data_IF_170151581166
#
_entry.id   IF_170151581166
#
_cell.length_a   1.000
_cell.length_b   1.000
_cell.length_c   1.000
_cell.angle_alpha   90.00
_cell.angle_beta   90.00
_cell.angle_gamma   90.00
#
_symmetry.space_group_name_H-M   'P 1'
#
loop_
_entity.id
_entity.type
_entity.pdbx_description
1 polymer ?
#
# COMPACT_ATOMS: atom_id res chain seq x y z
N UNK A 1 11.90 -15.86 32.10
CA UNK A 1 12.15 -14.72 31.25
C UNK A 1 11.41 -15.05 30.10
N UNK A 2 10.27 -14.16 30.18
CA UNK A 2 9.09 -14.37 29.14
C UNK A 2 9.54 -12.93 28.03
N UNK A 3 10.20 -13.47 27.10
CA UNK A 3 10.04 -13.26 25.99
C UNK A 3 8.97 -11.86 25.11
N UNK A 4 8.74 -10.68 25.99
CA UNK A 4 7.69 -9.77 25.62
C UNK A 4 6.77 -10.03 24.39
N UNK A 5 5.86 -10.43 24.03
CA UNK A 5 5.08 -11.03 22.83
C UNK A 5 5.32 -9.28 22.51
N UNK A 6 5.37 -9.03 20.85
CA UNK A 6 5.39 -7.73 20.21
C UNK A 6 3.78 -7.52 20.12
N UNK A 7 3.07 -6.26 19.99
CA UNK A 7 1.73 -6.14 20.07
C UNK A 7 1.65 -7.08 18.70
N UNK A 8 0.39 -7.96 18.28
CA UNK A 8 -0.51 -8.55 17.15
C UNK A 8 -1.30 -7.12 16.72
N UNK A 9 -1.79 -5.81 17.25
CA UNK A 9 -2.73 -5.40 16.69
C UNK A 9 -1.89 -4.47 15.74
N UNK A 10 -3.54 -4.58 14.55
CA UNK A 10 -3.29 -4.26 12.73
C UNK A 10 -3.95 -3.07 12.97
N UNK A 11 -2.89 -2.01 12.64
CA UNK A 11 -3.48 -0.57 12.15
C UNK A 11 -3.63 -0.32 10.61
N UNK A 12 -5.24 -0.30 10.33
CA UNK A 12 -5.54 0.06 8.76
C UNK A 12 -5.92 1.48 8.51
N UNK A 13 -4.88 1.86 7.48
CA UNK A 13 -5.32 3.08 6.60
C UNK A 13 -6.38 3.52 6.33
N UNK A 14 -7.25 2.29 6.10
CA UNK A 14 -8.65 2.17 5.45
C UNK A 14 -9.68 3.79 6.10
N UNK A 15 -10.64 4.16 5.36
CA UNK A 15 -11.20 5.10 5.63
C UNK A 15 -12.96 4.04 6.49
N UNK A 16 -13.34 2.92 6.01
CA UNK A 16 -13.99 2.39 6.69
C UNK A 16 -13.89 1.40 7.91
N UNK A 17 -14.69 0.88 8.77
CA UNK A 17 -14.50 0.50 10.11
C UNK A 17 -14.51 -0.79 9.73
N UNK A 18 -13.63 -1.39 10.50
CA UNK A 18 -13.23 -3.00 10.57
C UNK A 18 -14.35 -4.11 10.46
N UNK A 19 -14.63 -4.90 9.43
CA UNK A 19 -15.73 -5.69 9.27
C UNK A 19 -15.75 -6.82 9.66
N UNK A 20 -16.77 -7.60 10.42
CA UNK A 20 -16.59 -8.63 11.07
C UNK A 20 -15.42 -9.41 9.85
N UNK A 21 -14.45 -9.88 10.73
CA UNK A 21 -13.63 -11.05 9.98
C UNK A 21 -13.97 -12.51 10.46
N UNK A 22 -14.51 -13.50 9.81
CA UNK A 22 -15.01 -14.88 10.16
C UNK A 22 -13.69 -15.40 10.16
N UNK A 23 -12.63 -15.08 10.36
CA UNK A 23 -11.31 -16.02 10.69
C UNK A 23 -10.64 -15.78 11.86
N UNK A 24 -10.55 -16.90 12.84
CA UNK A 24 -10.12 -17.42 13.85
C UNK A 24 -9.32 -16.41 14.24
N UNK A 25 -9.27 -15.75 15.40
CA UNK A 25 -7.92 -14.68 15.83
C UNK A 25 -6.51 -16.13 16.29
N UNK A 26 -5.27 -15.79 15.83
CA UNK A 26 -4.37 -16.45 16.44
C UNK A 26 -4.40 -16.34 17.73
N UNK A 27 -4.93 -17.40 18.53
CA UNK A 27 -5.19 -18.01 20.00
C UNK A 27 -4.43 -17.21 20.83
N UNK A 28 -2.98 -17.25 20.59
CA UNK A 28 -1.89 -16.74 20.61
C UNK A 28 -1.60 -15.46 20.64
N UNK A 29 -1.78 -14.67 19.99
CA UNK A 29 -1.68 -13.08 19.64
C UNK A 29 -1.86 -11.88 20.78
N UNK A 30 -0.53 -11.56 21.41
CA UNK A 30 -0.82 -10.70 22.27
C UNK A 30 -1.38 -9.52 21.35
N UNK A 31 -3.03 -8.74 21.82
CA UNK A 31 -3.20 -7.37 21.37
C UNK A 31 -2.82 -6.48 22.29
N UNK A 32 -2.90 -4.97 22.09
CA UNK A 32 -2.95 -3.87 22.93
C UNK A 32 -3.97 -3.94 23.74
N UNK A 33 -3.74 -3.62 24.84
CA UNK A 33 -4.81 -3.47 26.01
C UNK A 33 -5.57 -2.10 25.69
N UNK A 34 -6.88 -2.32 26.09
CA UNK A 34 -8.22 -1.36 25.66
C UNK A 34 -9.08 -1.33 27.08
N UNK A 35 -10.05 -0.13 27.30
CA UNK A 35 -11.21 -0.82 27.70
C UNK A 35 -12.53 0.10 26.83
N UNK A 36 -13.25 -1.20 27.17
CA UNK A 36 -14.57 -0.34 26.61
C UNK A 36 -15.53 0.12 27.35
N UNK A 37 -16.11 1.45 27.63
CA UNK A 37 -17.07 1.95 29.07
C UNK A 37 -18.07 2.26 28.51
N UNK A 38 -18.83 2.28 29.28
CA UNK A 38 -20.72 2.78 29.05
C UNK A 38 -20.90 3.63 30.14
N UNK A 39 -21.96 4.18 30.33
CA UNK A 39 -22.68 5.03 31.55
C UNK A 39 -22.40 4.44 32.79
N UNK A 40 -22.52 2.66 32.47
CA UNK A 40 -22.37 2.28 34.03
C UNK A 40 -21.22 1.26 33.90
N UNK A 41 -20.59 0.73 32.99
CA UNK A 41 -19.86 -0.29 33.03
C UNK A 41 -18.61 -0.31 32.57
N UNK A 42 -17.38 -0.61 33.05
CA UNK A 42 -16.30 -0.83 31.93
C UNK A 42 -15.55 -1.83 32.27
N UNK A 43 -15.90 -2.44 30.68
CA UNK A 43 -15.19 -3.38 30.54
C UNK A 43 -13.57 -3.90 29.93
N UNK A 44 -12.77 -4.93 30.15
CA UNK A 44 -11.62 -4.61 29.78
C UNK A 44 -11.73 -5.22 28.50
N UNK A 45 -10.92 -5.34 27.60
CA UNK A 45 -10.80 -5.56 25.88
C UNK A 45 -9.10 -5.55 25.20
N UNK A 46 -9.09 -6.05 24.29
CA UNK A 46 -7.85 -6.40 23.73
C UNK A 46 -8.12 -5.70 22.18
N UNK A 47 -7.59 -4.49 21.45
CA UNK A 47 -7.37 -4.08 20.12
C UNK A 47 -6.79 -5.04 19.12
N UNK A 48 -7.84 -5.56 18.36
CA UNK A 48 -7.49 -6.51 17.17
C UNK A 48 -7.00 -5.44 15.96
N UNK A 49 -7.94 -4.61 15.81
CA UNK A 49 -7.66 -3.72 14.79
C UNK A 49 -8.16 -2.72 14.75
N UNK A 50 -7.62 -1.23 14.12
CA UNK A 50 -8.66 -0.22 14.76
C UNK A 50 -8.18 0.41 13.13
N UNK A 51 -8.57 1.27 12.50
CA UNK A 51 -9.42 1.98 11.50
C UNK A 51 -9.16 3.16 11.67
N UNK A 52 -9.10 4.45 10.91
CA UNK A 52 -10.04 5.67 11.22
C UNK A 52 -11.39 5.24 11.83
N UNK A 53 -12.14 4.91 11.15
CA UNK A 53 -13.81 5.02 11.58
C UNK A 53 -14.30 3.80 12.81
N UNK A 54 -13.26 3.15 13.14
CA UNK A 54 -13.63 1.73 14.21
C UNK A 54 -12.41 0.85 14.34
N UNK A 55 -13.31 -0.07 15.37
CA UNK A 55 -12.26 -1.50 15.98
C UNK A 55 -12.71 -2.33 16.33
N UNK A 56 -11.81 -3.47 15.71
CA UNK A 56 -12.09 -4.85 16.22
C UNK A 56 -11.81 -5.15 17.65
N UNK A 57 -12.39 -5.85 18.85
CA UNK A 57 -12.13 -5.55 20.12
C UNK A 57 -12.59 -6.78 20.45
N UNK A 58 -11.04 -7.76 21.24
CA UNK A 58 -11.75 -8.95 21.68
C UNK A 58 -12.27 -8.57 23.14
N UNK A 59 -13.33 -9.20 24.09
CA UNK A 59 -13.69 -8.79 25.51
C UNK A 59 -14.38 -10.30 25.24
N UNK A 60 -14.71 -10.73 26.86
CA UNK A 60 -15.31 -11.71 27.64
C UNK A 60 -16.85 -11.30 27.80
N UNK A 61 -17.48 -9.80 27.18
CA UNK A 61 -18.78 -9.90 27.48
C UNK A 61 -19.66 -9.72 26.16
N UNK A 62 -20.50 -9.68 26.25
CA UNK A 62 -21.43 -10.18 24.94
C UNK A 62 -22.06 -8.45 25.41
N UNK A 63 -21.70 -7.84 24.19
CA UNK A 63 -22.37 -6.46 24.02
C UNK A 63 -24.08 -6.26 23.02
N UNK A 64 -24.63 -4.85 23.64
CA UNK A 64 -25.64 -4.79 23.11
C UNK A 64 -25.71 -3.94 21.54
N UNK A 65 -26.01 -3.87 20.50
CA UNK A 65 -25.73 -3.41 18.94
C UNK A 65 -26.78 -2.32 19.46
N UNK A 66 -26.13 -0.83 18.63
CA UNK A 66 -25.76 0.64 19.04
C UNK A 66 -25.93 0.89 20.57
N UNK A 67 -25.39 0.45 21.08
CA UNK A 67 -24.97 0.95 22.10
C UNK A 67 -23.93 2.07 22.14
N UNK A 68 -24.30 2.98 22.87
CA UNK A 68 -23.29 3.99 22.98
C UNK A 68 -22.14 3.88 23.93
N UNK A 69 -20.93 4.43 23.74
CA UNK A 69 -19.61 3.99 24.57
C UNK A 69 -18.99 4.66 24.53
N UNK A 70 -17.63 4.99 25.07
CA UNK A 70 -16.36 5.36 24.59
C UNK A 70 -15.45 3.94 24.80
N UNK A 71 -14.09 4.17 23.85
CA UNK A 71 -13.19 2.95 24.10
C UNK A 71 -11.46 4.22 24.13
N UNK A 72 -11.56 3.59 25.87
CA UNK A 72 -10.03 4.05 25.83
C UNK A 72 -9.00 3.26 25.85
N UNK A 73 -7.88 3.73 24.78
CA UNK A 73 -6.90 2.85 24.64
C UNK A 73 -5.66 2.96 25.51
N UNK A 74 -4.76 1.82 25.51
CA UNK A 74 -3.63 2.16 26.75
C UNK A 74 -2.88 3.27 25.92
N UNK A 75 -2.71 3.81 25.01
CA UNK A 75 -1.96 5.01 24.99
C UNK A 75 -2.48 5.92 25.15
N UNK A 76 -3.34 6.20 25.90
CA UNK A 76 -4.12 7.48 26.73
C UNK A 76 -5.52 8.46 25.84
N UNK A 77 -5.38 7.72 24.91
CA UNK A 77 -6.57 8.24 23.71
C UNK A 77 -8.45 7.43 24.33
N UNK A 78 -9.10 8.13 24.62
CA UNK A 78 -10.54 8.13 24.73
C UNK A 78 -11.25 8.45 23.24
N UNK A 79 -12.06 7.69 22.58
CA UNK A 79 -12.73 7.65 21.42
C UNK A 79 -14.24 7.46 21.80
N UNK A 80 -15.52 8.36 21.22
CA UNK A 80 -16.67 7.69 21.01
C UNK A 80 -16.73 7.35 20.15
N UNK A 81 -18.42 6.46 20.42
CA UNK A 81 -19.06 5.61 19.22
C UNK A 81 -19.70 4.75 19.52
N UNK A 82 -20.11 3.22 18.99
CA UNK A 82 -21.02 2.57 19.45
C UNK A 82 -20.28 1.46 18.87
N UNK A 83 -21.15 0.38 19.63
CA UNK A 83 -21.14 -1.19 19.18
C UNK A 83 -22.18 -1.31 18.08
N UNK A 84 -20.96 -1.73 16.79
CA UNK A 84 -21.86 -2.39 15.17
C UNK A 84 -22.49 -3.61 15.43
N UNK A 85 -21.37 -4.49 16.10
CA UNK A 85 -21.56 -5.99 15.93
C UNK A 85 -21.19 -6.49 17.13
N UNK A 86 -21.38 -7.84 18.05
CA UNK A 86 -21.06 -8.33 19.09
C UNK A 86 -20.82 -9.72 18.30
N UNK A 87 -19.78 -10.65 18.63
CA UNK A 87 -20.23 -12.33 18.27
C UNK A 87 -19.03 -13.11 18.65
N UNK A 88 -19.25 -14.64 19.33
CA UNK A 88 -17.90 -15.20 19.76
C UNK A 88 -16.63 -14.40 20.84
N UNK A 89 -17.11 -13.36 21.39
CA UNK A 89 -15.85 -12.98 22.25
C UNK A 89 -15.44 -11.93 21.47
N UNK A 90 -15.99 -11.42 20.51
CA UNK A 90 -15.51 -10.28 19.57
C UNK A 90 -16.27 -9.40 19.39
N UNK A 91 -16.27 -7.50 19.44
CA UNK A 91 -17.19 -7.01 18.90
C UNK A 91 -16.61 -5.18 18.09
N UNK A 92 -17.17 -5.44 16.95
CA UNK A 92 -16.74 -4.31 16.18
C UNK A 92 -17.60 -2.89 16.90
N UNK A 93 -16.57 -1.80 17.05
CA UNK A 93 -16.66 -0.54 17.61
C UNK A 93 -16.97 0.32 16.32
N UNK A 94 -17.56 1.11 15.89
CA UNK A 94 -17.85 2.50 14.85
C UNK A 94 -17.74 3.61 15.64
N UNK A 95 -16.56 4.20 15.30
CA UNK A 95 -16.51 5.69 16.44
C UNK A 95 -17.69 6.86 15.59
N UNK A 96 -18.04 7.77 15.83
CA UNK A 96 -18.69 8.88 16.02
C UNK A 96 -18.17 9.72 14.87
N UNK A 97 -16.55 9.86 15.25
CA UNK A 97 -15.90 10.89 14.09
C UNK A 97 -15.03 10.20 13.72
N UNK A 98 -14.45 10.26 12.26
CA UNK A 98 -12.99 9.24 12.24
C UNK A 98 -11.93 10.18 13.21
N UNK A 99 -10.94 9.37 13.44
CA UNK A 99 -9.65 9.42 13.96
C UNK A 99 -8.46 9.10 13.02
N UNK A 100 -8.06 10.57 13.43
CA UNK A 100 -6.08 10.06 12.68
C UNK A 100 -5.60 9.18 12.89
N UNK A 101 -5.52 8.17 12.69
CA UNK A 101 -4.81 6.84 12.78
C UNK A 101 -3.58 6.94 12.89
N UNK A 102 -3.25 7.87 11.97
CA UNK A 102 -1.27 8.09 12.16
C UNK A 102 -0.71 8.32 13.53
N UNK A 103 -1.20 9.56 13.10
CA UNK A 103 -1.64 10.45 15.08
C UNK A 103 -1.46 9.33 16.31
N UNK A 104 -2.85 8.40 16.04
CA UNK A 104 -2.79 7.53 17.21
C UNK A 104 -2.29 6.37 16.73
N UNK A 105 -1.62 5.77 15.93
CA UNK A 105 0.05 5.09 15.54
C UNK A 105 1.21 5.39 16.16
N UNK A 106 1.56 6.66 15.95
CA UNK A 106 2.27 7.14 16.92
C UNK A 106 2.51 7.39 17.95
N UNK A 107 1.41 8.09 18.89
CA UNK A 107 0.79 7.81 20.17
C UNK A 107 1.24 6.46 20.70
N UNK A 108 0.92 5.96 20.48
CA UNK A 108 1.14 4.08 20.85
C UNK A 108 2.53 4.18 20.69
N UNK A 109 3.24 4.07 19.21
CA UNK A 109 4.14 3.73 19.39
C UNK A 109 5.17 5.04 20.82
N UNK A 110 5.05 5.77 20.91
CA UNK A 110 5.57 6.76 21.96
C UNK A 110 5.53 6.32 23.46
N UNK A 111 4.13 5.28 23.82
CA UNK A 111 3.89 5.11 24.49
C UNK A 111 4.76 4.02 25.28
N UNK A 112 5.13 3.03 24.00
CA UNK A 112 6.16 1.95 24.55
C UNK A 112 7.23 2.35 24.69
N UNK A 113 7.91 1.74 26.11
CA UNK A 113 9.58 1.75 25.76
C UNK A 113 10.39 1.33 24.48
N UNK A 114 11.82 1.57 24.80
CA UNK A 114 12.61 2.33 23.78
C UNK A 114 12.54 0.77 22.99
N UNK A 115 13.17 -0.02 23.66
CA UNK A 115 13.36 -1.20 23.62
C UNK A 115 12.33 -1.91 22.51
N UNK A 116 10.78 -1.70 22.99
CA UNK A 116 9.48 -2.44 22.18
C UNK A 116 9.19 -1.37 21.35
N UNK A 117 9.86 -0.33 20.92
CA UNK A 117 9.27 0.84 19.66
C UNK A 117 9.53 0.24 18.14
N UNK A 118 8.88 -1.05 18.04
CA UNK A 118 8.68 -1.38 16.72
C UNK A 118 7.52 -1.61 15.90
N UNK A 119 7.99 -0.45 14.62
CA UNK A 119 6.49 -0.33 14.01
C UNK A 119 5.66 -1.66 13.76
N UNK A 120 4.36 -1.40 14.20
CA UNK A 120 3.52 -2.95 13.86
C UNK A 120 3.29 -2.60 12.18
N UNK A 121 2.52 -4.42 12.22
CA UNK A 121 2.04 -4.46 10.54
C UNK A 121 0.89 -3.32 10.55
N UNK A 122 1.11 -2.27 9.74
CA UNK A 122 0.29 -1.28 9.07
C UNK A 122 -0.57 -1.88 7.48
N UNK A 123 -1.72 -2.30 7.96
CA UNK A 123 -2.36 -2.67 6.67
C UNK A 123 -2.87 -1.61 5.70
N UNK A 124 -2.45 -1.91 4.89
CA UNK A 124 -2.72 -0.90 3.61
C UNK A 124 -2.97 -1.19 2.15
N UNK A 125 -3.40 -1.25 1.15
CA UNK A 125 -3.76 -1.16 -0.12
C UNK A 125 -2.94 -0.18 -1.15
N UNK A 126 -2.34 -0.23 -1.21
CA UNK A 126 -1.27 0.58 -2.00
C UNK A 126 -1.03 -0.37 -3.41
N UNK A 127 -1.14 0.51 -4.88
CA UNK A 127 -0.56 0.02 -5.66
C UNK A 127 1.08 -0.36 -5.54
N UNK A 128 1.91 -1.60 -5.63
CA UNK A 128 2.99 -1.47 -5.92
C UNK A 128 4.09 -2.25 -7.48
N UNK A 129 4.62 -1.53 -7.45
CA UNK A 129 5.41 -2.46 -8.77
C UNK A 129 6.45 -3.45 -8.09
N UNK A 130 6.50 -5.21 -8.32
CA UNK A 130 7.49 -6.20 -7.93
C UNK A 130 8.39 -6.60 -9.51
N UNK A 131 9.46 -5.93 -9.50
CA UNK A 131 9.89 -7.01 -10.15
C UNK A 131 10.78 -8.40 -9.68
N UNK A 132 10.56 -9.67 -10.19
CA UNK A 132 11.12 -10.45 -9.63
C UNK A 132 12.41 -10.84 -11.24
N UNK A 133 13.91 -11.01 -11.34
CA UNK A 133 14.39 -11.27 -12.52
C UNK A 133 13.75 -10.19 -13.61
N UNK A 134 13.85 -10.86 -14.30
CA UNK A 134 13.01 -9.85 -15.65
C UNK A 134 11.95 -9.45 -15.56
N UNK A 135 10.71 -10.14 -14.77
CA UNK A 135 9.44 -9.82 -15.09
C UNK A 135 9.30 -8.56 -13.65
N UNK A 136 8.42 -7.39 -14.48
CA UNK A 136 7.82 -6.23 -13.90
C UNK A 136 6.26 -6.71 -13.55
N UNK A 137 5.61 -6.21 -12.71
CA UNK A 137 3.96 -6.74 -12.24
C UNK A 137 3.71 -5.27 -11.41
N UNK A 138 2.62 -5.36 -11.32
CA UNK A 138 2.26 -4.16 -10.53
C UNK A 138 1.01 -5.30 -9.44
N UNK A 139 1.60 -5.15 -8.55
CA UNK A 139 0.93 -6.04 -7.08
C UNK A 139 0.14 -4.79 -6.43
N UNK A 140 -0.75 -5.36 -5.37
CA UNK A 140 -1.68 -4.66 -4.32
C UNK A 140 -0.73 -5.13 -3.04
N UNK A 141 -0.53 -4.28 -2.30
CA UNK A 141 -0.31 -4.44 -0.98
C UNK A 141 -1.12 -4.73 0.21
N UNK A 142 -1.23 -5.38 1.41
CA UNK A 142 -1.65 -5.92 1.95
C UNK A 142 -2.11 -5.20 3.55
N UNK A 143 -0.54 -5.31 3.92
CA UNK A 143 -0.06 -4.45 4.98
C UNK A 143 1.83 -4.51 4.94
N UNK A 144 2.35 -3.84 5.66
CA UNK A 144 3.94 -2.89 5.83
C UNK A 144 3.92 -3.13 6.92
N UNK A 145 5.72 -3.33 7.59
CA UNK A 145 6.07 -3.35 8.88
C UNK A 145 7.39 -2.51 8.67
N UNK A 146 8.24 -2.55 9.35
CA UNK A 146 9.45 -2.05 9.53
C UNK A 146 10.33 -3.12 8.37
N UNK A 147 10.28 -4.53 8.67
CA UNK A 147 10.73 -5.22 7.96
C UNK A 147 10.67 -6.03 6.48
N UNK A 148 8.84 -5.58 6.36
CA UNK A 148 8.74 -6.17 5.40
C UNK A 148 7.64 -5.77 4.57
N UNK A 149 6.88 -6.53 3.65
CA UNK A 149 5.52 -6.01 3.36
C UNK A 149 4.42 -7.51 2.37
N UNK A 150 3.54 -7.60 3.08
CA UNK A 150 2.60 -8.35 2.61
C UNK A 150 1.88 -8.44 0.84
N UNK A 151 1.86 -8.55 0.09
CA UNK A 151 1.54 -8.38 -1.26
C UNK A 151 0.30 -9.50 -1.75
N UNK A 152 0.05 -8.72 -3.03
CA UNK A 152 -1.28 -9.79 -3.80
C UNK A 152 -0.73 -9.48 -5.05
N UNK A 153 -0.19 -10.65 -5.90
CA UNK A 153 0.43 -10.77 -6.94
C UNK A 153 0.44 -11.56 -8.28
N UNK A 154 0.04 -11.43 -9.23
CA UNK A 154 0.34 -12.19 -10.29
C UNK A 154 1.78 -13.13 -10.52
N UNK A 155 2.42 -12.61 -10.40
CA UNK A 155 4.09 -13.31 -10.73
C UNK A 155 3.77 -14.72 -9.18
N UNK A 156 4.37 -15.65 -10.18
CA UNK A 156 4.67 -16.90 -9.61
C UNK A 156 6.01 -16.46 -9.05
N UNK A 157 6.06 -16.74 -7.56
CA UNK A 157 7.38 -16.32 -6.47
C UNK A 157 7.42 -17.69 -6.03
N UNK A 158 8.73 -18.12 -5.37
CA UNK A 158 9.15 -19.22 -4.62
C UNK A 158 9.78 -18.22 -3.72
N UNK A 159 10.25 -19.04 -2.47
CA UNK A 159 10.38 -19.15 -1.68
C UNK A 159 12.35 -18.51 -1.22
N UNK A 160 12.90 -17.27 -1.17
CA UNK A 160 14.15 -17.29 -1.28
C UNK A 160 14.60 -16.83 -2.76
N UNK A 161 13.47 -16.06 -3.62
CA UNK A 161 13.54 -15.15 -4.59
C UNK A 161 13.97 -14.14 -4.16
N UNK A 162 15.04 -13.23 -5.17
CA UNK A 162 15.21 -11.74 -4.67
C UNK A 162 14.04 -10.84 -5.27
N UNK A 163 13.66 -9.83 -5.14
CA UNK A 163 12.30 -9.18 -6.04
C UNK A 163 13.21 -7.71 -5.45
N UNK A 164 12.45 -6.62 -6.25
CA UNK A 164 12.76 -5.48 -6.11
C UNK A 164 11.47 -4.59 -5.91
N UNK A 165 11.23 -3.85 -4.93
CA UNK A 165 9.98 -3.07 -4.88
C UNK A 165 9.93 -1.60 -4.92
N UNK A 166 8.94 -1.51 -6.04
CA UNK A 166 8.67 0.08 -5.81
C UNK A 166 7.54 0.54 -5.32
N UNK A 167 7.32 1.40 -4.64
CA UNK A 167 6.30 2.01 -3.87
C UNK A 167 6.55 3.69 -4.14
N UNK A 168 5.04 4.00 -4.36
CA UNK A 168 5.14 5.51 -4.52
C UNK A 168 5.72 6.67 -3.32
N UNK A 169 6.96 7.71 -4.03
CA UNK A 169 7.19 8.22 -2.77
C UNK A 169 8.25 7.60 -1.97
N UNK A 170 8.67 6.39 -2.44
CA UNK A 170 9.86 5.69 -1.62
C UNK A 170 10.80 5.57 -2.68
N UNK A 171 11.77 5.35 -2.18
CA UNK A 171 12.95 4.33 -2.71
C UNK A 171 12.99 3.22 -3.50
N UNK A 172 13.47 2.43 -4.26
CA UNK A 172 13.16 1.44 -4.57
C UNK A 172 14.09 0.38 -3.47
N UNK A 173 13.14 -0.68 -2.91
CA UNK A 173 13.65 -1.02 -1.90
C UNK A 173 13.98 -2.70 -2.70
N UNK A 174 15.21 -3.66 -2.54
CA UNK A 174 15.77 -4.60 -2.39
C UNK A 174 14.60 -5.29 -1.22
N UNK A 175 14.33 -6.86 -1.18
CA UNK A 175 13.89 -7.61 -0.44
C UNK A 175 14.13 -9.27 -1.20
N UNK A 176 13.73 -10.46 0.13
CA UNK A 176 13.63 -11.44 -0.24
C UNK A 176 12.31 -11.89 -0.01
N UNK A 177 11.64 -12.90 -1.12
CA UNK A 177 10.43 -13.47 -0.96
C UNK A 177 10.73 -14.73 0.42
N UNK A 178 9.70 -14.39 1.75
CA UNK A 178 9.52 -15.13 2.79
C UNK A 178 8.58 -16.50 3.10
N UNK A 179 7.77 -16.01 1.69
CA UNK A 179 6.72 -16.89 1.72
C UNK A 179 5.87 -16.37 0.11
N UNK A 180 5.12 -17.93 -0.31
CA UNK A 180 4.45 -17.37 -1.46
C UNK A 180 3.16 -18.30 -1.51
N UNK A 181 1.93 -17.90 -1.52
CA UNK A 181 0.64 -18.82 -1.37
C UNK A 181 -0.18 -18.31 -2.32
N UNK A 182 -0.96 -18.92 -3.23
CA UNK A 182 -2.31 -18.30 -3.45
C UNK A 182 -2.38 -17.10 -4.25
N UNK A 183 -1.54 -16.83 -4.80
CA UNK A 183 -1.07 -15.47 -5.10
C UNK A 183 -0.65 -14.08 -4.17
N UNK A 184 -0.35 -14.83 -3.27
CA UNK A 184 -0.24 -13.85 -2.46
C UNK A 184 1.80 -13.68 -1.86
N UNK A 185 1.94 -13.04 -1.47
CA UNK A 185 3.58 -13.45 -0.65
C UNK A 185 4.18 -12.28 -0.02
N UNK A 186 4.77 -13.01 1.32
CA UNK A 186 5.75 -12.14 2.21
C UNK A 186 6.90 -11.97 1.77
N UNK A 187 7.21 -10.48 1.64
CA UNK A 187 8.73 -10.08 1.07
C UNK A 187 9.33 -9.42 2.83
N UNK A 188 10.48 -9.93 2.81
CA UNK A 188 11.43 -9.54 3.70
C UNK A 188 12.04 -8.31 2.68
N UNK A 189 12.14 -6.60 3.60
CA UNK A 189 13.32 -6.22 3.27
C UNK A 189 14.53 -6.04 3.31
N UNK A 190 15.54 -6.21 2.81
CA UNK A 190 17.16 -6.49 2.74
C UNK A 190 17.56 -5.17 3.60
N UNK A 191 16.99 -4.35 3.48
CA UNK A 191 17.19 -3.00 4.48
C UNK A 191 15.80 -2.44 4.97
N UNK A 192 15.78 -2.75 6.33
CA UNK A 192 14.16 -2.15 6.69
C UNK A 192 14.33 -0.64 6.89
N UNK A 193 12.74 -0.58 7.08
CA UNK A 193 12.45 1.46 6.83
C UNK A 193 12.19 1.81 8.30
N UNK A 194 13.07 2.40 8.68
CA UNK A 194 12.68 2.95 10.00
C UNK A 194 11.03 3.92 10.14
N UNK A 195 10.96 4.07 11.03
CA UNK A 195 9.69 4.52 11.54
C UNK A 195 9.48 6.62 11.01
N UNK A 196 10.99 7.13 11.02
CA UNK A 196 11.06 8.15 10.30
C UNK A 196 10.37 8.45 8.65
N UNK A 197 11.09 7.71 7.95
CA UNK A 197 10.58 6.96 6.51
C UNK A 197 8.83 6.49 6.54
N UNK A 198 8.44 5.77 7.02
CA UNK A 198 7.02 5.55 7.49
C UNK A 198 6.12 6.20 7.54
N UNK A 199 6.30 7.23 8.88
CA UNK A 199 5.59 7.87 9.65
C UNK A 199 5.36 9.25 8.13
N UNK A 200 5.36 9.94 7.87
CA UNK A 200 5.90 10.82 6.93
C UNK A 200 4.89 9.91 5.50
N UNK A 201 5.52 8.77 4.94
CA UNK A 201 5.02 8.15 3.83
C UNK A 201 3.68 7.35 3.99
N UNK A 202 3.15 7.00 5.31
CA UNK A 202 1.87 7.08 5.28
C UNK A 202 0.55 8.56 5.35
N UNK A 203 1.44 9.11 5.88
CA UNK A 203 0.51 10.55 5.51
C UNK A 203 0.63 10.77 4.04
N UNK A 204 1.17 10.81 3.22
CA UNK A 204 1.46 10.73 2.10
C UNK A 204 0.18 10.26 1.32
N UNK A 205 0.43 8.32 1.57
CA UNK A 205 -0.39 7.88 0.91
C UNK A 205 -1.92 8.36 1.35
N UNK A 206 -2.06 8.35 2.44
CA UNK A 206 -3.35 8.39 2.76
C UNK A 206 -4.00 9.73 1.96
N UNK A 207 -3.56 10.83 1.98
CA UNK A 207 -3.50 12.03 0.72
C UNK A 207 -4.16 11.45 0.17
N UNK A 208 -3.04 10.79 -0.87
CA UNK A 208 -3.07 10.18 -2.15
C UNK A 208 -4.40 9.19 -2.70
N UNK A 209 -4.89 8.86 -1.75
CA UNK A 209 -6.38 7.77 -2.09
C UNK A 209 -7.49 8.98 -2.45
N UNK A 210 -7.83 9.12 -3.44
CA UNK A 210 -9.65 8.79 -3.96
C UNK A 210 -9.37 7.43 -4.70
N UNK A 211 -10.29 6.65 -4.51
CA UNK A 211 -10.55 5.21 -4.87
C UNK A 211 -10.42 5.01 -6.50
N UNK A 212 -9.39 4.99 -7.04
CA UNK A 212 -8.87 4.54 -8.06
C UNK A 212 -8.72 3.36 -8.84
N UNK A 213 -10.19 2.51 -9.15
CA UNK A 213 -10.13 1.40 -9.82
C UNK A 213 -9.16 1.40 -11.23
N UNK A 214 -8.92 0.57 -11.58
CA UNK A 214 -8.05 -0.07 -12.86
C UNK A 214 -8.96 0.01 -14.00
N UNK A 215 -9.01 1.64 -14.68
CA UNK A 215 -8.86 1.69 -15.91
C UNK A 215 -8.45 0.86 -17.03
N UNK A 216 -9.31 -0.45 -17.55
CA UNK A 216 -8.91 -0.96 -18.60
C UNK A 216 -8.32 -0.21 -19.51
N UNK A 217 -7.23 -0.25 -20.55
CA UNK A 217 -6.74 0.10 -21.65
C UNK A 217 -8.20 0.02 -22.22
N UNK A 218 -8.78 1.16 -22.70
CA UNK A 218 -9.22 1.02 -23.57
C UNK A 218 -8.80 2.21 -25.32
N UNK A 219 -8.62 0.83 -26.20
CA UNK A 219 -7.91 0.81 -27.25
C UNK A 219 -8.60 1.67 -28.26
N UNK A 220 -10.19 2.12 -28.08
CA UNK A 220 -10.89 3.03 -28.92
C UNK A 220 -10.31 4.64 -28.38
N UNK A 221 -9.87 4.72 -27.72
CA UNK A 221 -9.79 6.12 -26.96
C UNK A 221 -8.52 6.52 -27.67
N UNK A 222 -8.57 8.04 -28.41
CA UNK A 222 -7.54 8.78 -29.06
C UNK A 222 -6.39 8.90 -27.91
N UNK A 223 -5.32 7.88 -28.01
CA UNK A 223 -4.14 8.10 -27.06
C UNK A 223 -3.32 9.54 -27.16
N UNK A 224 -2.42 9.87 -26.32
CA UNK A 224 -1.83 11.19 -26.80
C UNK A 224 -0.56 11.13 -28.29
N UNK A 225 -0.19 9.94 -28.13
CA UNK A 225 0.55 9.65 -29.44
C UNK A 225 0.23 9.47 -30.37
N UNK A 226 0.57 10.54 -31.57
CA UNK A 226 -0.11 10.24 -32.94
C UNK A 226 -0.17 9.28 -33.44
N UNK A 227 -1.30 8.40 -34.06
CA UNK A 227 -1.51 6.75 -34.41
C UNK A 227 -0.76 5.97 -34.91
N UNK A 228 -0.21 6.73 -36.18
CA UNK A 228 0.61 5.71 -37.25
C UNK A 228 1.47 4.84 -36.75
N UNK A 229 2.45 5.19 -35.78
CA UNK A 229 3.47 4.37 -35.11
C UNK A 229 3.55 3.77 -33.86
N UNK A 230 2.06 4.00 -33.01
CA UNK A 230 2.41 3.86 -31.71
C UNK A 230 2.28 2.53 -31.29
N UNK A 231 2.86 1.60 -30.65
CA UNK A 231 2.54 0.88 -29.99
C UNK A 231 1.81 0.74 -28.84
N UNK A 232 0.45 0.41 -29.01
CA UNK A 232 -0.59 0.32 -27.82
C UNK A 232 -0.41 -0.82 -26.92
N UNK A 233 0.32 -0.68 -25.24
CA UNK A 233 -0.08 -1.97 -24.52
C UNK A 233 -0.64 -1.26 -22.80
N UNK A 234 -0.52 -2.14 -22.76
CA UNK A 234 -1.03 -1.93 -20.87
C UNK A 234 0.31 -2.72 -20.06
N UNK A 235 1.18 -1.75 -19.95
CA UNK A 235 2.59 -2.21 -19.47
C UNK A 235 2.82 -1.20 -18.37
N UNK A 236 3.59 -2.38 -16.66
CA UNK A 236 3.98 -1.55 -15.53
C UNK A 236 5.56 -1.14 -15.85
N UNK A 237 5.29 0.07 -15.38
CA UNK A 237 6.30 1.31 -15.48
C UNK A 237 6.48 2.22 -14.32
N UNK A 238 7.88 2.60 -14.02
CA UNK A 238 7.72 3.13 -12.81
C UNK A 238 8.74 4.46 -13.50
N UNK A 239 8.63 5.54 -13.00
CA UNK A 239 9.04 7.13 -13.28
C UNK A 239 9.49 7.36 -12.24
N UNK A 240 10.52 8.36 -12.21
CA UNK A 240 11.44 8.84 -10.75
C UNK A 240 12.02 10.33 -11.67
N UNK A 241 11.35 11.69 -10.38
CA UNK A 241 12.17 12.85 -10.54
C UNK A 241 12.89 12.98 -9.40
N UNK A 242 13.78 13.90 -9.63
CA UNK A 242 14.76 13.88 -8.69
C UNK A 242 15.33 11.90 -7.80
N UNK A 243 15.10 12.24 -6.52
CA UNK A 243 14.70 10.91 -5.25
C UNK A 243 13.45 10.69 -5.42
N UNK A 244 12.58 10.94 -5.95
CA UNK A 244 11.15 10.30 -5.57
C UNK A 244 10.60 9.31 -6.62
N UNK A 245 10.47 8.37 -6.26
CA UNK A 245 9.42 7.25 -7.65
C UNK A 245 7.98 7.22 -7.18
N UNK A 246 7.43 6.79 -8.77
CA UNK A 246 6.12 6.42 -8.81
C UNK A 246 5.81 5.21 -9.99
N UNK A 247 4.77 4.39 -9.33
CA UNK A 247 4.18 4.11 -10.27
C UNK A 247 3.87 4.34 -11.46
N UNK A 248 3.51 3.94 -12.78
CA UNK A 248 2.68 4.39 -13.84
C UNK A 248 2.37 2.85 -15.08
N UNK A 249 1.49 3.32 -15.59
CA UNK A 249 1.53 2.42 -16.93
C UNK A 249 1.41 3.07 -18.28
N UNK A 250 2.66 2.37 -18.65
CA UNK A 250 2.52 2.65 -20.64
C UNK A 250 1.44 2.33 -21.14
N UNK A 251 0.69 3.13 -22.10
CA UNK A 251 -0.77 3.10 -22.72
C UNK A 251 -0.24 3.38 -23.86
N UNK A 252 1.02 3.52 -24.45
CA UNK A 252 1.57 3.74 -25.83
C UNK A 252 2.80 3.82 -25.85
N UNK A 253 3.70 3.64 -26.60
CA UNK A 253 4.98 3.99 -26.82
C UNK A 253 5.80 3.79 -28.40
N UNK A 254 6.64 4.70 -28.40
CA UNK A 254 7.32 4.59 -29.96
C UNK A 254 9.07 4.96 -29.26
N UNK A 255 9.66 4.40 -30.34
CA UNK A 255 11.15 4.71 -30.01
C UNK A 255 11.50 6.53 -29.41
N UNK A 256 10.32 7.34 -29.95
CA UNK A 256 10.75 8.35 -28.87
C UNK A 256 9.64 8.75 -27.41
N UNK A 257 8.41 8.72 -27.94
CA UNK A 257 7.65 8.90 -27.17
C UNK A 257 7.35 7.39 -26.41
N UNK A 258 6.56 7.96 -25.09
CA UNK A 258 6.05 7.29 -24.10
C UNK A 258 5.10 7.92 -23.75
N UNK A 259 3.44 7.17 -23.34
CA UNK A 259 2.42 7.76 -22.91
C UNK A 259 2.43 6.71 -21.55
N UNK A 260 1.99 7.58 -20.13
CA UNK A 260 2.18 7.38 -19.23
C UNK A 260 1.15 7.95 -18.47
N UNK A 261 0.01 6.62 -17.70
CA UNK A 261 -1.13 6.74 -17.15
C UNK A 261 -0.42 6.42 -15.13
N UNK A 262 -0.46 7.56 -14.88
CA UNK A 262 0.42 7.72 -13.03
C UNK A 262 -1.34 8.90 -12.59
N UNK A 263 -0.92 8.59 -11.32
CA UNK A 263 -1.49 9.26 -9.99
C UNK A 263 -0.77 10.81 -9.79
N UNK A 264 0.76 10.30 -10.19
CA UNK A 264 1.27 11.59 -9.50
C UNK A 264 1.28 12.61 -10.57
N UNK A 265 1.07 13.94 -9.68
CA UNK A 265 1.24 15.35 -10.67
C UNK A 265 2.85 15.59 -11.09
N UNK A 266 2.68 16.03 -12.22
CA UNK A 266 4.09 16.67 -13.01
C UNK A 266 3.93 17.88 -13.70
N UNK A 267 5.13 18.38 -13.58
CA UNK A 267 4.67 20.02 -14.75
C UNK A 267 5.09 19.54 -16.11
N UNK A 268 4.73 20.21 -17.32
CA UNK A 268 4.99 20.12 -18.32
C UNK A 268 6.80 20.43 -18.15
N UNK A 269 7.89 20.20 -19.28
CA UNK A 269 8.89 20.06 -19.01
C UNK A 269 9.55 19.80 -17.60
N UNK A 270 9.20 18.55 -16.83
CA UNK A 270 9.65 18.11 -15.71
C UNK A 270 10.59 17.24 -16.94
N UNK A 271 11.77 16.96 -16.07
CA UNK A 271 12.96 16.03 -16.32
C UNK A 271 12.61 14.44 -15.98
N UNK A 272 11.92 13.73 -15.84
CA UNK A 272 11.65 12.13 -15.52
C UNK A 272 12.70 11.15 -16.07
N UNK A 273 12.95 10.01 -15.45
CA UNK A 273 13.45 8.94 -15.77
C UNK A 273 12.47 7.61 -15.47
N UNK A 274 12.21 7.41 -16.87
CA UNK A 274 11.23 6.67 -17.21
C UNK A 274 11.85 5.14 -17.13
N UNK A 275 11.77 4.34 -16.31
CA UNK A 275 11.76 2.70 -16.47
C UNK A 275 10.71 1.38 -16.74
N UNK A 276 10.96 1.04 -17.60
CA UNK A 276 10.05 -0.09 -18.28
C UNK A 276 10.74 -1.54 -17.94
N UNK A 277 10.10 -2.22 -18.54
CA UNK A 277 10.46 -3.81 -18.10
C UNK A 277 11.47 -4.05 -18.96
N UNK A 278 11.90 -4.94 -18.43
CA UNK A 278 13.28 -5.73 -19.35
C UNK A 278 14.30 -4.73 -19.90
N UNK A 279 13.80 -3.53 -19.80
CA UNK A 279 14.91 -2.16 -20.72
C UNK A 279 15.48 -1.27 -19.82
N UNK A 280 15.09 -1.19 -18.41
CA UNK A 280 15.70 -0.43 -17.34
C UNK A 280 15.22 0.82 -18.02
N UNK A 281 15.17 1.57 -18.64
CA UNK A 281 14.71 3.05 -19.32
C UNK A 281 15.42 3.85 -19.24
N UNK A 282 15.01 4.81 -19.29
CA UNK A 282 16.08 6.18 -19.96
C UNK A 282 15.26 7.79 -19.39
N UNK A 283 16.14 8.59 -19.50
CA UNK A 283 15.71 10.05 -19.23
C UNK A 283 14.37 10.68 -20.46
N UNK A 284 13.58 11.42 -19.98
CA UNK A 284 12.26 11.40 -20.72
C UNK A 284 11.60 12.84 -19.84
N UNK A 285 10.94 13.89 -21.23
CA UNK A 285 10.70 15.34 -21.03
C UNK A 285 9.05 14.83 -20.73
N UNK A 286 8.85 15.44 -19.73
CA UNK A 286 6.72 15.55 -19.91
C UNK A 286 6.67 17.01 -20.56
N UNK A 287 6.18 16.45 -22.14
CA UNK A 287 5.57 17.54 -22.61
C UNK A 287 4.17 17.72 -22.95
N UNK A 288 3.29 16.91 -22.60
CA UNK A 288 1.60 17.47 -22.86
C UNK A 288 1.38 16.43 -21.02
N UNK A 289 0.57 16.92 -20.39
CA UNK A 289 -0.18 16.22 -19.42
C UNK A 289 -2.03 16.34 -19.84
N UNK A 290 -3.00 15.45 -19.49
CA UNK A 290 -4.18 15.18 -20.09
C UNK A 290 -4.71 14.51 -18.74
N UNK A 291 -5.17 14.97 -17.60
CA UNK A 291 -5.49 14.09 -16.57
C UNK A 291 -4.78 13.19 -15.84
N UNK A 292 -5.21 11.98 -15.31
CA UNK A 292 -3.74 11.13 -15.32
C UNK A 292 -3.31 10.74 -15.99
N UNK A 293 -3.01 10.99 -16.95
CA UNK A 293 -1.72 10.78 -18.10
C UNK A 293 -0.61 11.59 -18.90
N UNK A 294 -0.20 11.25 -18.90
CA UNK A 294 1.29 11.99 -19.50
C UNK A 294 2.02 11.80 -20.33
N UNK A 295 2.81 12.74 -21.37
CA UNK A 295 2.96 12.29 -22.70
C UNK A 295 4.85 12.47 -22.27
N UNK A 296 5.84 11.76 -22.24
CA UNK A 296 6.93 12.12 -22.02
C UNK A 296 7.74 11.56 -23.65
N UNK A 297 8.36 12.47 -24.03
CA UNK A 297 9.59 12.76 -24.87
C UNK A 297 11.03 11.85 -24.28
N UNK A 298 11.42 10.75 -24.85
CA UNK A 298 12.98 10.48 -24.51
C UNK A 298 13.72 11.07 -24.85
N UNK A 299 15.02 11.59 -24.01
CA UNK A 299 16.07 12.53 -24.94
C UNK A 299 16.71 11.86 -25.94
N UNK A 300 16.83 10.26 -25.39
CA UNK A 300 17.39 9.32 -26.59
C UNK A 300 16.49 8.25 -27.08
N UNK A 301 16.27 8.00 -28.29
CA UNK A 301 15.38 7.19 -28.77
C UNK A 301 15.69 5.67 -28.50
N UNK A 302 15.05 5.04 -28.24
CA UNK A 302 15.32 3.20 -27.26
C UNK A 302 14.62 2.65 -28.93
N UNK A 303 16.09 2.01 -28.68
CA UNK A 303 16.31 0.85 -29.59
C UNK A 303 15.51 -0.29 -30.28
N UNK A 304 15.13 -0.21 -31.48
CA UNK A 304 14.36 -0.98 -31.58
C UNK A 304 14.23 -3.09 -31.37
N UNK A 305 15.13 -3.09 -31.01
CA UNK A 305 15.19 -4.52 -30.09
C UNK A 305 14.50 -4.28 -28.38
N UNK A 306 14.82 -2.77 -27.83
CA UNK A 306 14.25 -2.29 -26.45
C UNK A 306 12.97 -2.33 -27.25
N UNK A 307 12.05 -1.47 -27.85
CA UNK A 307 10.89 -1.74 -27.96
C UNK A 307 10.12 -2.94 -28.33
N UNK A 308 10.69 -4.07 -28.82
CA UNK A 308 10.13 -5.28 -28.98
C UNK A 308 10.28 -6.08 -27.52
N UNK A 309 11.07 -5.99 -26.64
CA UNK A 309 11.15 -6.39 -25.41
C UNK A 309 10.46 -6.09 -24.33
N UNK A 310 10.14 -4.80 -24.88
CA UNK A 310 8.49 -4.08 -23.82
C UNK A 310 7.31 -4.60 -24.49
N UNK A 311 6.75 -4.73 -25.30
CA UNK A 311 6.14 -4.96 -26.25
C UNK A 311 5.76 -6.74 -26.39
N UNK A 312 6.57 -7.40 -25.51
CA UNK A 312 6.52 -9.08 -25.53
C UNK A 312 6.45 -9.35 -26.88
N UNK A 313 7.03 -8.93 -27.67
CA UNK A 313 7.49 -9.76 -29.30
C UNK A 313 6.31 -9.49 -29.91
N UNK A 314 5.57 -8.76 -29.58
CA UNK A 314 4.32 -8.29 -30.79
C UNK A 314 4.70 -7.36 -31.75
N UNK A 315 5.23 -7.71 -32.84
CA UNK A 315 5.96 -6.76 -34.14
C UNK A 315 4.90 -5.72 -33.78
N UNK A 316 5.55 -4.29 -34.31
CA UNK A 316 4.71 -2.97 -35.26
C UNK A 316 4.13 -3.44 -36.06
N UNK A 317 2.71 -3.59 -37.02
CA UNK A 317 1.89 -3.95 -38.11
C UNK A 317 2.18 -2.84 -38.21
#
# INVERSE_FOLDING_TARGET
>A
MIQALRSATVFSLSADPPRAVLNQPDAQAAFDAAFLVSDCERYPCSLERLSSAGATLQLGAQLVQDEPMHLEMASGQSVTGKVDWSADGEAGFVFDEPIDIISTLARTLASLPAERRAMPRVEIRQLVSIRSGGKVEHARTRNISQGGVGIDTGLELAVGDPVQLTFDALRPLDGTVRWAQDGQAGIAFDEGLGWQTLMPWFRHIQRAQPGGERTPLNLESEGMIPDKHAIRLDAPASIREGVRWWNARVRGITAHLVELETRAAFATGAQLWVSLPEIGGGPANVIEIAHNRILCEFRLPLRPRDLTLVTGGKPSS
#
